data_IF_637175846454
#
_entry.id   IF_637175846454
#
_cell.length_a   1.000
_cell.length_b   1.000
_cell.length_c   1.000
_cell.angle_alpha   90.00
_cell.angle_beta   90.00
_cell.angle_gamma   90.00
#
_symmetry.space_group_name_H-M   'P 1'
#
loop_
_entity.id
_entity.type
_entity.pdbx_description
1 polymer ?
#
# COMPACT_ATOMS: atom_id res chain seq x y z
N UNK A 1 -50.12 -11.41 60.39
CA UNK A 1 -49.16 -12.81 59.40
C UNK A 1 -48.92 -11.63 58.67
N UNK A 2 -47.30 -11.20 58.64
CA UNK A 2 -46.34 -10.66 58.05
C UNK A 2 -45.59 -10.89 56.78
N UNK A 3 -45.80 -11.23 55.94
CA UNK A 3 -45.07 -11.10 54.94
C UNK A 3 -43.76 -10.46 54.90
N UNK A 4 -42.65 -10.55 55.05
CA UNK A 4 -40.94 -10.21 54.95
C UNK A 4 -41.09 -10.27 53.31
N UNK A 5 -40.29 -8.93 52.65
CA UNK A 5 -40.21 -8.90 51.27
C UNK A 5 -38.70 -8.98 51.45
N UNK A 6 -38.05 -9.89 50.58
CA UNK A 6 -36.44 -10.18 50.53
C UNK A 6 -36.44 -9.99 49.25
N UNK A 7 -35.59 -8.37 49.88
CA UNK A 7 -35.31 -7.75 48.46
C UNK A 7 -33.73 -8.21 47.59
N UNK A 8 -33.52 -8.94 47.13
CA UNK A 8 -32.36 -9.62 46.43
C UNK A 8 -31.99 -8.29 45.99
N UNK A 9 -31.03 -8.32 46.21
CA UNK A 9 -29.90 -7.06 45.55
C UNK A 9 -28.81 -7.72 44.55
N UNK A 10 -29.18 -7.50 43.01
CA UNK A 10 -27.90 -8.68 42.48
C UNK A 10 -27.28 -7.19 41.85
N UNK A 11 -25.59 -7.38 42.39
CA UNK A 11 -25.04 -6.95 42.28
C UNK A 11 -24.64 -7.15 40.97
N UNK A 12 -24.56 -6.69 39.39
CA UNK A 12 -24.30 -7.02 38.36
C UNK A 12 -22.76 -6.30 38.29
N UNK A 13 -21.70 -7.16 38.24
CA UNK A 13 -20.61 -6.74 38.46
C UNK A 13 -20.46 -6.83 37.00
N UNK A 14 -20.39 -5.34 36.20
CA UNK A 14 -19.75 -4.66 35.10
C UNK A 14 -18.41 -5.42 34.90
N UNK A 15 -17.96 -6.67 34.35
CA UNK A 15 -16.82 -6.56 33.75
C UNK A 15 -15.91 -5.67 32.35
N UNK A 16 -15.80 -4.32 32.89
CA UNK A 16 -15.35 -3.81 31.51
C UNK A 16 -14.05 -4.17 31.08
N UNK A 17 -13.78 -5.15 30.27
CA UNK A 17 -13.01 -5.61 29.20
C UNK A 17 -12.35 -4.60 28.64
N UNK A 18 -11.47 -3.83 29.59
CA UNK A 18 -10.38 -2.94 28.95
C UNK A 18 -9.74 -3.38 28.04
N UNK A 19 -10.05 -4.03 26.31
CA UNK A 19 -9.18 -4.32 25.47
C UNK A 19 -7.58 -3.43 25.39
N UNK A 20 -7.01 -3.81 25.65
CA UNK A 20 -5.73 -3.09 25.75
C UNK A 20 -5.57 -3.97 24.02
N UNK A 21 -5.89 -2.45 23.10
CA UNK A 21 -5.10 -2.23 21.67
C UNK A 21 -3.63 -2.69 21.86
N UNK A 22 -3.41 -3.99 21.39
CA UNK A 22 -1.75 -4.50 20.81
C UNK A 22 -1.57 -2.90 20.01
N UNK A 23 -0.44 -2.22 20.24
CA UNK A 23 -0.14 -1.47 19.93
C UNK A 23 1.05 -2.03 18.46
N UNK A 24 0.67 -2.03 17.69
CA UNK A 24 1.47 -2.89 16.25
C UNK A 24 2.64 -1.82 16.57
N UNK A 25 3.95 -2.70 16.77
CA UNK A 25 5.39 -1.85 16.72
C UNK A 25 5.82 -2.05 15.20
N UNK A 26 6.18 -1.23 14.30
CA UNK A 26 6.12 -1.13 13.02
C UNK A 26 7.96 -1.19 13.04
N UNK A 27 8.35 -1.28 12.24
CA UNK A 27 9.77 -1.15 11.94
C UNK A 27 9.80 0.47 11.60
N UNK A 28 10.69 1.25 11.64
CA UNK A 28 10.66 2.70 10.97
C UNK A 28 11.12 2.84 9.67
N UNK A 29 10.34 3.56 8.78
CA UNK A 29 10.70 3.86 7.17
C UNK A 29 12.05 4.62 7.14
N UNK A 30 12.63 4.59 6.08
CA UNK A 30 13.85 5.36 5.89
C UNK A 30 13.92 6.39 6.30
N UNK A 31 14.80 7.47 6.65
CA UNK A 31 14.91 8.64 6.48
C UNK A 31 14.08 9.38 4.88
N UNK A 32 14.55 8.87 4.11
CA UNK A 32 14.59 9.54 2.93
C UNK A 32 13.06 9.43 2.57
N UNK A 33 12.34 8.20 2.72
CA UNK A 33 10.52 7.87 2.79
C UNK A 33 10.17 9.30 3.70
N UNK A 34 10.51 9.39 4.86
CA UNK A 34 9.50 10.05 5.64
C UNK A 34 10.15 11.86 5.52
N UNK A 35 10.87 12.20 4.84
CA UNK A 35 11.19 13.29 4.18
C UNK A 35 10.91 13.76 3.13
N UNK A 36 10.77 12.93 2.56
CA UNK A 36 10.11 13.18 1.04
C UNK A 36 8.77 14.08 0.58
N UNK A 37 8.53 15.00 -0.06
CA UNK A 37 7.67 15.36 -0.34
C UNK A 37 6.76 15.65 -1.96
N UNK A 38 7.72 14.90 -2.91
CA UNK A 38 7.22 15.06 -4.30
C UNK A 38 7.55 12.90 -4.32
N UNK A 39 6.87 12.87 -5.30
CA UNK A 39 6.35 11.20 -5.97
C UNK A 39 6.45 11.40 -7.23
N UNK A 40 6.88 10.58 -7.82
CA UNK A 40 6.59 9.99 -9.38
C UNK A 40 5.81 8.66 -9.44
N UNK A 41 4.91 8.67 -10.30
CA UNK A 41 4.20 6.86 -9.90
C UNK A 41 4.36 6.56 -11.28
N UNK A 42 4.54 4.94 -11.21
CA UNK A 42 4.71 4.25 -12.13
C UNK A 42 3.75 2.80 -12.02
N UNK A 43 2.14 3.04 -12.45
CA UNK A 43 2.14 1.46 -12.73
C UNK A 43 2.84 0.37 -13.93
N UNK A 44 2.99 -0.53 -13.42
CA UNK A 44 3.74 -1.91 -14.11
C UNK A 44 2.43 -2.67 -13.72
N UNK A 45 1.35 -2.71 -13.33
CA UNK A 45 0.75 -3.85 -12.80
C UNK A 45 0.27 -4.17 -14.40
N UNK A 46 0.14 -3.93 -15.22
CA UNK A 46 -0.57 -4.76 -16.74
C UNK A 46 -2.26 -4.14 -16.57
N UNK A 47 -2.45 -3.75 -15.26
CA UNK A 47 -4.03 -3.10 -15.23
C UNK A 47 -4.09 -1.88 -15.08
N UNK A 48 -4.70 -0.61 -15.85
CA UNK A 48 -4.47 0.83 -15.79
C UNK A 48 -5.69 0.89 -14.75
N UNK A 49 -6.59 0.32 -14.69
CA UNK A 49 -7.75 0.91 -13.36
C UNK A 49 -7.17 0.31 -12.08
N UNK A 50 -6.25 -0.47 -12.31
CA UNK A 50 -5.35 -0.30 -10.92
C UNK A 50 -4.62 0.45 -10.40
N UNK A 51 -3.87 0.58 -11.64
CA UNK A 51 -3.49 2.12 -11.27
C UNK A 51 -3.74 3.35 -10.96
N UNK A 52 -5.19 3.85 -11.63
CA UNK A 52 -5.60 4.56 -11.54
C UNK A 52 -6.04 4.80 -10.35
N UNK A 53 -6.89 3.56 -9.40
CA UNK A 53 -7.46 3.07 -8.10
C UNK A 53 -6.02 3.91 -7.11
N UNK A 54 -5.11 3.63 -7.35
CA UNK A 54 -3.97 3.69 -6.36
C UNK A 54 -3.40 4.80 -6.56
N UNK A 55 -3.14 5.97 -7.69
CA UNK A 55 -2.67 7.09 -8.25
C UNK A 55 -4.21 8.37 -7.45
N UNK A 56 -5.33 8.03 -7.45
CA UNK A 56 -6.29 8.73 -6.43
C UNK A 56 -6.23 8.40 -5.34
N UNK A 57 -5.78 7.64 -4.42
CA UNK A 57 -5.29 7.24 -3.44
C UNK A 57 -4.12 8.21 -2.87
N UNK A 58 -3.30 7.76 -3.60
CA UNK A 58 -1.94 8.65 -3.10
C UNK A 58 -2.29 10.10 -3.00
N UNK A 59 -3.28 10.90 -4.11
CA UNK A 59 -3.83 11.86 -4.04
C UNK A 59 -4.13 12.40 -2.84
N UNK A 60 -5.42 11.82 -2.79
CA UNK A 60 -6.09 11.64 -1.59
C UNK A 60 -5.70 11.73 0.06
N UNK A 61 -4.56 11.33 -0.16
CA UNK A 61 -4.09 11.20 1.45
C UNK A 61 -2.83 12.18 1.44
N UNK A 62 -3.01 13.34 0.46
CA UNK A 62 -2.47 14.71 0.25
C UNK A 62 -0.59 14.52 1.17
N UNK A 63 -0.27 13.69 1.37
CA UNK A 63 1.42 14.02 2.03
C UNK A 63 2.27 14.19 1.09
N UNK A 64 2.43 13.26 -0.22
CA UNK A 64 3.27 13.80 -1.09
C UNK A 64 2.51 14.08 -2.13
N UNK A 65 3.33 15.25 -3.23
CA UNK A 65 3.12 15.70 -4.28
C UNK A 65 2.87 15.31 -5.47
N UNK A 66 2.14 14.54 -6.35
CA UNK A 66 2.77 13.75 -6.71
C UNK A 66 3.10 14.53 -8.59
N UNK A 67 4.44 14.24 -8.90
CA UNK A 67 4.83 15.21 -10.24
C UNK A 67 4.93 14.10 -11.53
N UNK A 68 4.84 14.51 -12.55
CA UNK A 68 4.87 14.01 -13.93
C UNK A 68 6.37 13.66 -14.57
N UNK A 69 7.29 14.71 -14.05
CA UNK A 69 8.09 14.57 -14.07
C UNK A 69 9.22 14.26 -13.29
N UNK A 70 9.73 12.79 -13.62
CA UNK A 70 10.62 12.36 -12.66
C UNK A 70 12.11 12.59 -12.01
N UNK A 71 12.73 13.68 -12.73
CA UNK A 71 13.70 14.31 -12.40
C UNK A 71 13.33 15.16 -11.42
N UNK A 72 12.34 15.56 -10.81
CA UNK A 72 11.11 16.63 -9.74
C UNK A 72 11.19 15.68 -8.98
N UNK A 73 11.46 14.55 -8.92
CA UNK A 73 10.43 13.98 -8.02
C UNK A 73 11.71 13.27 -6.59
N UNK A 74 11.36 13.29 -5.38
CA UNK A 74 12.16 12.64 -4.32
C UNK A 74 12.14 11.18 -4.26
N UNK A 75 11.16 10.52 -4.46
CA UNK A 75 10.62 9.08 -4.50
C UNK A 75 10.05 8.75 -5.55
N UNK A 76 10.06 7.26 -6.09
CA UNK A 76 9.15 6.80 -7.41
C UNK A 76 8.96 5.85 -6.44
N UNK A 77 7.26 5.64 -6.70
CA UNK A 77 6.13 4.82 -6.61
C UNK A 77 6.39 3.78 -7.66
N UNK A 78 6.20 2.31 -7.61
CA UNK A 78 6.32 1.17 -8.84
C UNK A 78 5.07 0.37 -8.22
N UNK A 79 4.22 0.49 -8.73
CA UNK A 79 3.12 -0.59 -8.57
C UNK A 79 3.25 -2.14 -9.59
N UNK A 80 4.06 -2.89 -9.24
CA UNK A 80 4.04 -4.16 -9.90
C UNK A 80 3.31 -5.24 -8.78
N UNK A 81 3.31 -6.62 -10.35
CA UNK A 81 3.16 -7.63 -9.67
C UNK A 81 4.32 -8.76 -9.45
N UNK A 82 5.32 -8.03 -9.70
CA UNK A 82 5.75 -9.15 -9.57
C UNK A 82 7.56 -8.86 -8.65
N UNK A 83 7.60 -10.10 -7.84
CA UNK A 83 8.75 -9.88 -6.86
C UNK A 83 9.80 -9.57 -6.70
N UNK A 84 10.52 -9.01 -8.15
CA UNK A 84 11.69 -8.65 -8.44
C UNK A 84 11.39 -7.42 -8.42
N UNK A 85 12.69 -6.38 -7.70
CA UNK A 85 12.50 -5.02 -7.45
C UNK A 85 13.07 -4.22 -9.03
N UNK A 86 11.92 -3.70 -9.36
CA UNK A 86 11.97 -2.99 -11.03
C UNK A 86 13.18 -2.27 -10.85
N UNK A 87 13.89 -2.34 -12.06
CA UNK A 87 15.40 -1.57 -12.08
C UNK A 87 14.47 -0.41 -13.28
N UNK A 88 14.61 0.76 -12.61
CA UNK A 88 14.62 2.47 -12.88
C UNK A 88 15.82 3.01 -12.93
N UNK A 89 16.25 3.02 -14.58
CA UNK A 89 17.02 3.94 -15.03
C UNK A 89 16.80 4.95 -14.87
N UNK A 90 17.43 5.75 -13.80
CA UNK A 90 17.60 7.07 -13.34
C UNK A 90 18.89 8.13 -14.36
N UNK A 91 19.16 7.99 -16.02
CA UNK A 91 19.77 8.44 -16.53
C UNK A 91 19.05 9.97 -16.80
N UNK A 92 19.42 11.27 -16.51
CA UNK A 92 19.18 11.97 -16.76
C UNK A 92 19.70 12.32 -18.33
N UNK A 93 19.38 11.49 -19.25
CA UNK A 93 19.16 12.06 -20.91
C UNK A 93 17.91 12.06 -21.45
N UNK A 94 17.63 13.33 -21.92
CA UNK A 94 16.72 13.80 -22.84
C UNK A 94 16.85 13.21 -24.08
N UNK A 95 15.77 11.49 -24.89
CA UNK A 95 15.33 11.46 -25.13
C UNK A 95 14.21 10.63 -25.13
N UNK A 96 13.26 11.45 -25.58
CA UNK A 96 12.07 10.45 -25.87
C UNK A 96 11.83 9.55 -26.82
N UNK A 97 11.83 8.16 -26.51
CA UNK A 97 11.55 7.15 -27.83
C UNK A 97 10.46 6.14 -26.80
N UNK A 98 9.70 6.40 -26.72
CA UNK A 98 8.49 5.04 -26.04
C UNK A 98 8.89 3.66 -26.84
N UNK A 99 9.84 2.88 -25.94
CA UNK A 99 9.29 1.52 -26.61
C UNK A 99 8.99 0.79 -25.23
N UNK A 100 7.81 0.31 -25.07
CA UNK A 100 7.10 -0.09 -24.60
C UNK A 100 7.73 -1.90 -24.33
N UNK A 101 8.35 -2.49 -24.31
CA UNK A 101 8.61 -3.82 -24.06
C UNK A 101 7.64 -4.34 -23.84
N UNK A 102 6.78 -4.69 -24.55
CA UNK A 102 5.38 -5.54 -24.13
C UNK A 102 6.27 -7.32 -24.14
N UNK A 103 6.43 -7.47 -23.19
CA UNK A 103 6.55 -9.16 -22.86
C UNK A 103 5.51 -9.88 -22.53
N UNK A 104 5.09 -10.56 -24.01
CA UNK A 104 4.08 -11.34 -24.25
C UNK A 104 3.95 -12.18 -23.01
N UNK A 105 3.60 -12.41 -21.71
CA UNK A 105 3.32 -13.23 -20.69
C UNK A 105 2.10 -13.82 -21.20
N UNK A 106 2.41 -15.73 -21.67
CA UNK A 106 1.57 -16.46 -21.92
C UNK A 106 0.88 -16.71 -20.65
N UNK A 107 -0.34 -16.78 -20.48
CA UNK A 107 -1.22 -16.90 -19.34
C UNK A 107 -1.56 -18.26 -19.92
N UNK A 108 -0.40 -19.28 -18.85
CA UNK A 108 -0.63 -20.90 -18.91
C UNK A 108 -2.48 -21.15 -17.87
N UNK A 109 -3.65 -20.66 -18.48
CA UNK A 109 -4.74 -21.31 -17.69
C UNK A 109 -4.50 -22.50 -17.01
N UNK A 110 -5.04 -22.18 -15.80
CA UNK A 110 -5.09 -23.44 -14.57
C UNK A 110 -4.35 -22.81 -13.74
N UNK A 111 -4.28 -22.50 -12.82
CA UNK A 111 -4.19 -22.01 -11.19
C UNK A 111 -4.90 -20.75 -10.51
N UNK A 112 -5.33 -21.51 -9.77
CA UNK A 112 -5.85 -19.85 -9.32
C UNK A 112 -4.82 -19.23 -7.91
N UNK A 113 -3.59 -18.94 -9.09
CA UNK A 113 -2.59 -18.29 -8.26
C UNK A 113 -2.78 -17.12 -7.22
N UNK A 114 -2.73 -16.88 -6.10
CA UNK A 114 -3.02 -15.79 -5.35
C UNK A 114 -1.92 -14.81 -5.89
N UNK A 115 -2.65 -13.58 -6.67
CA UNK A 115 -1.61 -12.59 -6.98
C UNK A 115 -1.58 -12.06 -6.23
N UNK A 116 0.07 -11.40 -5.91
CA UNK A 116 0.52 -10.84 -4.91
C UNK A 116 0.44 -9.43 -6.19
N UNK A 117 0.85 -8.38 -5.33
CA UNK A 117 1.38 -7.02 -5.44
C UNK A 117 2.08 -6.38 -4.54
N UNK A 118 3.00 -5.40 -5.22
CA UNK A 118 3.89 -4.92 -4.88
C UNK A 118 3.91 -3.55 -5.13
N UNK A 119 4.07 -3.21 -3.82
CA UNK A 119 4.14 -1.05 -4.13
C UNK A 119 5.55 -1.01 -3.95
N UNK A 120 6.66 -0.91 -4.53
CA UNK A 120 7.77 -0.36 -4.45
C UNK A 120 8.03 1.32 -4.09
N UNK A 121 8.62 1.53 -3.06
CA UNK A 121 9.20 3.00 -2.96
C UNK A 121 10.83 3.04 -3.25
N UNK A 122 11.09 3.83 -4.20
CA UNK A 122 12.11 3.76 -4.84
C UNK A 122 12.91 5.17 -4.44
N UNK A 123 14.27 5.19 -4.09
CA UNK A 123 15.25 6.77 -3.98
C UNK A 123 15.03 7.14 -5.87
N UNK A 124 14.56 8.69 -6.03
CA UNK A 124 14.13 8.70 -7.22
C UNK A 124 15.98 9.31 -8.28
N UNK A 125 16.79 9.77 -7.24
CA UNK A 125 17.98 10.26 -7.49
C UNK A 125 19.16 8.88 -7.52
N UNK A 126 19.17 7.69 -6.87
CA UNK A 126 19.88 6.77 -6.71
C UNK A 126 19.33 5.28 -7.60
N UNK A 127 17.79 5.35 -7.63
CA UNK A 127 17.43 3.91 -7.97
C UNK A 127 17.39 2.87 -6.92
N UNK A 128 18.32 3.28 -5.50
CA UNK A 128 17.61 2.17 -4.81
C UNK A 128 15.93 2.05 -4.17
N UNK A 129 15.99 0.98 -3.55
CA UNK A 129 15.01 0.04 -3.33
C UNK A 129 14.35 0.16 -1.72
N UNK A 130 14.09 1.59 -1.16
CA UNK A 130 14.14 2.08 0.48
C UNK A 130 12.86 1.31 1.26
N UNK A 131 12.01 0.64 0.60
CA UNK A 131 10.80 0.16 1.20
C UNK A 131 9.77 -0.96 -0.10
N UNK A 132 9.14 -2.02 0.88
CA UNK A 132 8.07 -2.45 -0.38
C UNK A 132 6.95 -2.35 0.55
N UNK A 133 5.62 -2.76 -0.07
CA UNK A 133 4.53 -2.81 0.51
C UNK A 133 4.04 -4.42 -0.29
N UNK A 134 3.03 -5.10 0.81
CA UNK A 134 2.78 -6.19 -0.04
C UNK A 134 1.14 -6.31 0.05
N UNK A 135 0.46 -6.36 -1.02
CA UNK A 135 -0.62 -6.85 -0.72
C UNK A 135 -1.03 -8.19 -1.71
N UNK A 136 -2.10 -9.15 -1.56
CA UNK A 136 -2.51 -10.19 -2.17
C UNK A 136 -4.45 -10.16 -2.62
N UNK A 137 -4.67 -10.89 -3.37
CA UNK A 137 -5.82 -11.17 -3.92
C UNK A 137 -6.64 -12.35 -2.86
N UNK A 138 -5.60 -12.72 -2.18
CA UNK A 138 -5.98 -14.00 -1.61
C UNK A 138 -7.39 -14.41 -1.25
N UNK A 139 -7.91 -15.38 -1.66
CA UNK A 139 -9.06 -16.19 -1.01
C UNK A 139 -10.29 -15.44 -1.11
N UNK A 140 -10.75 -14.06 -1.27
CA UNK A 140 -12.22 -13.65 -1.34
C UNK A 140 -12.07 -13.17 -3.33
N UNK A 141 -12.96 -13.92 -3.73
CA UNK A 141 -13.05 -13.45 -4.94
C UNK A 141 -14.21 -11.85 -5.39
N UNK A 142 -14.05 -10.73 -4.29
CA UNK A 142 -14.72 -9.48 -4.34
C UNK A 142 -13.81 -8.95 -3.50
N UNK A 143 -12.41 -9.05 -3.75
CA UNK A 143 -11.91 -7.83 -3.54
C UNK A 143 -11.40 -6.57 -4.98
N UNK A 144 -11.81 -5.91 -4.76
CA UNK A 144 -11.75 -4.20 -5.74
C UNK A 144 -10.49 -4.05 -5.90
N UNK A 145 -9.80 -3.77 -7.37
CA UNK A 145 -8.67 -2.91 -7.48
C UNK A 145 -8.31 -1.65 -6.56
N UNK A 146 -9.47 -1.00 -5.75
CA UNK A 146 -9.41 0.17 -4.72
C UNK A 146 -8.77 -0.62 -3.33
N UNK A 147 -9.52 -1.41 -3.21
CA UNK A 147 -9.85 -1.87 -1.37
C UNK A 147 -7.85 -2.55 -1.61
N UNK A 148 -7.74 -2.99 -2.38
CA UNK A 148 -6.07 -3.88 -2.86
C UNK A 148 -5.18 -2.94 -2.92
N UNK A 149 -5.52 -1.33 -3.58
CA UNK A 149 -4.93 -0.21 -3.72
C UNK A 149 -4.77 0.37 -2.08
N UNK A 150 -5.90 0.21 -1.35
CA UNK A 150 -5.78 0.97 -0.61
C UNK A 150 -5.21 0.07 1.03
N UNK A 151 -5.14 -1.22 0.75
CA UNK A 151 -4.12 -1.56 1.63
C UNK A 151 -2.34 -1.81 1.41
N UNK A 152 -2.56 -1.64 0.28
CA UNK A 152 -0.85 -0.91 0.00
C UNK A 152 -0.74 0.07 0.50
N UNK A 153 -1.22 1.04 0.38
CA UNK A 153 -0.89 2.76 0.63
C UNK A 153 -0.72 2.46 2.31
N UNK A 154 -2.08 2.09 2.92
CA UNK A 154 -2.31 1.76 4.13
C UNK A 154 -1.51 1.69 5.63
N UNK A 155 -0.34 0.83 4.77
CA UNK A 155 0.92 0.18 5.51
C UNK A 155 2.15 1.50 5.56
N UNK A 156 2.07 2.05 4.56
CA UNK A 156 2.70 3.40 4.67
C UNK A 156 2.35 4.51 5.35
N UNK A 157 0.95 4.31 5.40
CA UNK A 157 0.22 5.84 5.99
C UNK A 157 0.21 5.57 7.39
N UNK A 158 0.38 4.32 7.77
CA UNK A 158 0.34 3.81 9.38
C UNK A 158 1.89 4.20 10.01
N UNK A 159 2.60 3.89 9.21
CA UNK A 159 4.16 4.06 9.49
C UNK A 159 4.52 5.70 9.51
N UNK A 160 3.82 6.12 8.77
CA UNK A 160 3.89 7.72 8.61
C UNK A 160 3.19 8.40 9.76
N UNK A 161 2.83 8.30 10.15
CA UNK A 161 1.57 8.96 11.70
C UNK A 161 2.76 8.79 12.53
#
# INVERSE_FOLDING_TARGET
MRIQLTTVFGFLLLCTLTGVAEKKIYAPLPDKVVAAKTVFFINDSGTARFGDDLYRQIKAWNRWDVVTDKGKADLILVLSPSDTVPVVITTASTTASGQSTSGTRTTAAGNMQTQHWHLYVMDAKTGENLWRADASMGGKLWRSWGSIAKSLLSDIQERLK
#
